data_IF_491459946587
#
_entry.id   IF_491459946587
#
_cell.length_a   1.000
_cell.length_b   1.000
_cell.length_c   1.000
_cell.angle_alpha   90.00
_cell.angle_beta   90.00
_cell.angle_gamma   90.00
#
_symmetry.space_group_name_H-M   'P 1'
#
loop_
_entity.id
_entity.type
_entity.pdbx_description
1 polymer ?
#
# COMPACT_ATOMS: atom_id res chain seq x y z
N UNK A 1 14.50 8.28 -3.03
CA UNK A 1 13.69 8.13 -1.64
C UNK A 1 14.22 7.27 -0.33
N UNK A 2 14.14 6.77 0.50
CA UNK A 2 15.03 6.15 1.23
C UNK A 2 13.32 5.11 1.99
N UNK A 3 13.91 4.22 2.23
CA UNK A 3 12.79 2.28 2.89
C UNK A 3 12.89 2.75 4.44
N UNK A 4 12.15 2.10 4.63
CA UNK A 4 12.12 2.20 6.07
C UNK A 4 11.87 0.36 6.53
N UNK A 5 12.07 -0.14 7.11
CA UNK A 5 11.64 -1.60 7.83
C UNK A 5 10.79 -1.56 8.89
N UNK A 6 9.50 -2.14 9.10
CA UNK A 6 8.65 -2.34 9.90
C UNK A 6 8.19 -3.65 10.09
N UNK A 7 8.59 -4.08 11.61
CA UNK A 7 8.15 -5.10 12.25
C UNK A 7 7.46 -5.03 13.21
N UNK A 8 6.61 -6.43 12.81
CA UNK A 8 5.22 -6.27 14.02
C UNK A 8 5.15 -8.18 14.29
N UNK A 9 5.41 -8.19 15.86
CA UNK A 9 4.73 -9.54 16.20
C UNK A 9 2.86 -9.38 16.41
N UNK A 10 2.45 -10.30 16.13
CA UNK A 10 1.25 -10.30 16.19
C UNK A 10 0.71 -12.16 17.01
N UNK A 11 0.10 -11.71 18.26
CA UNK A 11 -0.26 -12.89 18.58
C UNK A 11 -1.59 -13.45 18.32
N UNK A 12 -1.48 -14.66 17.85
CA UNK A 12 -3.22 -14.83 17.00
C UNK A 12 -3.75 -15.46 18.12
N UNK A 13 -5.04 -15.94 18.08
CA UNK A 13 -6.16 -16.39 19.10
C UNK A 13 -5.41 -17.90 19.70
N UNK A 14 -4.70 -18.33 18.97
CA UNK A 14 -3.96 -20.15 19.39
C UNK A 14 -2.66 -19.84 19.59
N UNK A 15 -2.16 -18.74 20.50
CA UNK A 15 -0.69 -18.93 21.40
C UNK A 15 0.37 -18.80 20.16
N UNK A 16 0.24 -18.78 19.04
CA UNK A 16 1.05 -18.96 17.21
C UNK A 16 1.46 -17.09 17.62
N UNK A 17 2.93 -17.06 17.49
CA UNK A 17 3.17 -15.69 17.13
C UNK A 17 3.49 -15.64 15.75
N UNK A 18 3.18 -15.00 15.00
CA UNK A 18 3.31 -14.23 13.47
C UNK A 18 3.88 -13.08 13.29
N UNK A 19 5.04 -13.48 12.52
CA UNK A 19 5.86 -11.87 12.68
C UNK A 19 5.82 -11.52 11.34
N UNK A 20 5.12 -10.38 11.20
CA UNK A 20 4.87 -9.43 10.37
C UNK A 20 5.82 -8.78 9.54
N UNK A 21 6.63 -8.66 8.37
CA UNK A 21 7.84 -7.38 7.84
C UNK A 21 6.97 -6.71 6.96
N UNK A 22 7.47 -5.34 6.94
CA UNK A 22 6.79 -4.93 5.76
C UNK A 22 7.99 -3.47 5.46
N UNK A 23 8.12 -3.79 4.23
CA UNK A 23 8.89 -1.98 3.35
C UNK A 23 7.73 -1.21 3.16
N UNK A 24 8.29 0.22 3.93
CA UNK A 24 7.75 1.25 4.00
C UNK A 24 9.01 2.15 3.37
N UNK A 25 7.78 2.66 2.45
CA UNK A 25 8.71 4.15 2.32
C UNK A 25 8.31 5.42 2.69
N UNK A 26 9.62 6.08 2.73
CA UNK A 26 9.19 7.34 3.75
C UNK A 26 8.99 8.25 2.66
N UNK A 27 7.32 8.65 3.07
CA UNK A 27 6.27 9.28 1.75
C UNK A 27 6.47 10.95 2.17
N UNK A 28 7.55 11.65 3.47
CA UNK A 28 7.67 12.74 3.45
C UNK A 28 8.81 13.29 2.45
N UNK A 29 9.44 12.41 1.58
CA UNK A 29 10.84 13.08 0.96
C UNK A 29 9.65 12.74 -0.62
N UNK A 30 9.02 12.57 -1.17
CA UNK A 30 7.99 12.64 -2.48
C UNK A 30 7.73 13.95 -2.43
N UNK A 31 8.08 14.40 -3.93
CA UNK A 31 7.99 15.42 -4.15
C UNK A 31 6.68 16.03 -5.00
N UNK A 32 5.77 16.54 -5.39
CA UNK A 32 5.01 16.57 -6.24
C UNK A 32 4.97 17.34 -7.21
N UNK A 33 4.81 16.27 -8.28
CA UNK A 33 5.19 17.12 -10.03
C UNK A 33 6.31 16.06 -10.63
N UNK A 34 6.99 15.24 -9.19
CA UNK A 34 8.28 14.80 -9.32
C UNK A 34 7.95 13.07 -9.08
N UNK A 35 7.96 12.83 -8.59
CA UNK A 35 7.58 11.72 -7.24
C UNK A 35 5.76 11.06 -8.07
N UNK A 36 4.69 11.91 -7.90
CA UNK A 36 3.73 11.78 -8.20
C UNK A 36 2.90 13.24 -8.58
N UNK A 37 1.66 13.14 -9.11
CA UNK A 37 1.03 14.12 -10.05
C UNK A 37 -0.15 14.34 -9.46
N UNK A 38 -0.97 13.34 -8.61
CA UNK A 38 -1.99 13.58 -8.34
C UNK A 38 -2.64 12.09 -7.01
N UNK A 39 -3.25 12.61 -5.62
CA UNK A 39 -3.02 11.93 -4.61
C UNK A 39 -4.62 11.17 -4.27
N UNK A 40 -5.39 12.37 -4.90
CA UNK A 40 -7.14 11.74 -4.69
C UNK A 40 -7.25 10.61 -5.02
N UNK A 41 -8.23 10.26 -4.27
CA UNK A 41 -8.65 8.68 -4.11
C UNK A 41 -10.51 9.18 -3.75
N UNK A 42 -11.48 8.39 -4.40
CA UNK A 42 -12.74 8.93 -3.79
C UNK A 42 -13.16 7.67 -2.74
N UNK A 43 -13.67 8.10 -2.03
CA UNK A 43 -14.10 7.33 -0.35
C UNK A 43 -15.25 7.42 -0.50
N UNK A 44 -16.30 6.21 -0.03
CA UNK A 44 -17.57 6.18 -0.42
C UNK A 44 -17.85 6.85 0.80
N UNK A 45 -18.67 7.34 1.13
CA UNK A 45 -19.66 7.86 1.97
C UNK A 45 -20.37 7.18 2.33
N UNK A 46 -20.26 6.81 4.17
CA UNK A 46 -20.96 6.30 5.37
C UNK A 46 -22.49 6.16 5.08
N UNK A 47 -23.21 7.14 4.08
CA UNK A 47 -24.61 7.29 3.83
C UNK A 47 -24.83 6.18 2.49
N UNK A 48 -23.97 6.22 1.34
CA UNK A 48 -24.04 5.28 0.01
C UNK A 48 -24.63 3.85 0.94
N UNK A 49 -23.33 3.32 2.13
CA UNK A 49 -22.97 2.28 2.12
C UNK A 49 -23.82 1.62 3.58
N UNK A 50 -24.95 2.95 3.94
CA UNK A 50 -25.98 2.57 4.68
C UNK A 50 -27.27 2.23 3.56
N UNK A 51 -27.37 3.33 2.58
CA UNK A 51 -28.57 2.99 1.13
C UNK A 51 -28.10 1.68 0.88
N UNK A 52 -26.97 1.01 0.68
CA UNK A 52 -27.05 -0.30 -0.09
C UNK A 52 -27.30 -1.41 0.57
N UNK A 53 -26.67 -0.89 1.83
CA UNK A 53 -27.14 -2.07 3.09
C UNK A 53 -28.50 -2.21 3.29
N UNK A 54 -29.49 -1.05 3.47
CA UNK A 54 -30.94 -0.87 3.26
C UNK A 54 -31.54 -1.45 2.26
N UNK A 55 -31.01 -1.78 0.94
CA UNK A 55 -31.43 -2.25 -0.57
C UNK A 55 -30.91 -3.72 -0.38
N UNK A 56 -30.06 -3.98 0.42
CA UNK A 56 -29.99 -5.38 0.29
C UNK A 56 -30.68 -6.05 1.56
N UNK A 57 -31.36 -5.67 2.36
CA UNK A 57 -32.12 -5.85 3.71
C UNK A 57 -33.44 -5.90 3.00
N UNK A 58 -34.30 -5.02 1.83
CA UNK A 58 -35.56 -4.64 1.60
C UNK A 58 -36.15 -5.39 0.27
N UNK A 59 -34.76 -5.50 -0.33
CA UNK A 59 -34.77 -7.00 -1.58
C UNK A 59 -34.28 -8.74 -1.28
N UNK A 60 -33.84 -8.48 0.52
CA UNK A 60 -33.79 -9.91 0.43
C UNK A 60 -32.36 -10.07 -0.33
N UNK A 61 -31.33 -9.36 -0.78
CA UNK A 61 -30.04 -9.88 -1.62
C UNK A 61 -29.04 -10.09 -0.66
N UNK A 62 -28.01 -11.65 -1.23
CA UNK A 62 -26.68 -12.32 -1.00
C UNK A 62 -25.89 -10.87 -0.68
N UNK A 63 -25.34 -10.89 0.73
CA UNK A 63 -24.27 -9.73 0.74
C UNK A 63 -22.46 -11.22 0.91
N UNK A 64 -21.96 -10.63 0.27
CA UNK A 64 -20.29 -10.99 1.01
C UNK A 64 -19.51 -9.87 1.29
N UNK A 65 -18.85 -10.32 1.60
CA UNK A 65 -17.59 -9.38 2.00
C UNK A 65 -15.99 -9.66 1.45
N UNK A 66 -15.81 -9.32 0.58
CA UNK A 66 -14.31 -9.69 -0.15
C UNK A 66 -13.11 -8.84 0.37
N UNK A 67 -12.26 -9.05 1.38
CA UNK A 67 -10.90 -8.35 1.47
C UNK A 67 -9.44 -8.95 0.64
N UNK A 68 -8.92 -8.37 0.11
CA UNK A 68 -8.19 -8.55 -0.92
C UNK A 68 -6.87 -8.27 -0.51
N UNK A 69 -6.19 -9.91 -0.06
CA UNK A 69 -5.00 -9.41 0.77
C UNK A 69 -3.70 -8.87 -0.39
N UNK A 70 -2.93 -7.72 0.73
CA UNK A 70 -1.76 -6.80 -0.10
C UNK A 70 -2.51 -6.12 -1.23
N UNK A 71 -3.54 -5.80 -1.59
CA UNK A 71 -4.16 -5.05 -1.88
C UNK A 71 -3.41 -3.78 -2.78
N UNK A 72 -2.22 -2.89 -2.21
CA UNK A 72 -1.65 -2.12 -2.42
C UNK A 72 -0.24 -2.13 -2.95
N UNK A 73 0.10 -3.34 -2.51
CA UNK A 73 0.85 -4.16 -3.42
C UNK A 73 0.78 -4.72 -4.91
N UNK A 74 -0.09 -4.53 -5.43
CA UNK A 74 -0.55 -4.92 -6.54
C UNK A 74 -0.85 -4.08 -8.09
N UNK A 75 -1.24 -2.78 -7.05
CA UNK A 75 -0.96 -1.19 -8.07
C UNK A 75 -0.01 -1.55 -9.22
N UNK A 76 -0.04 -0.81 -10.16
CA UNK A 76 1.10 -0.29 -11.28
C UNK A 76 1.45 0.91 -11.04
N UNK A 77 2.69 1.56 -11.01
CA UNK A 77 2.77 2.85 -10.86
C UNK A 77 3.21 3.23 -12.50
N UNK A 78 2.26 4.48 -12.55
CA UNK A 78 2.25 5.22 -13.78
C UNK A 78 3.49 6.39 -13.75
N UNK A 79 3.89 6.65 -12.48
CA UNK A 79 5.37 7.60 -12.81
C UNK A 79 6.51 6.61 -12.36
N UNK A 80 7.64 7.22 -12.68
CA UNK A 80 8.59 6.48 -12.66
C UNK A 80 9.61 7.16 -10.89
N UNK A 81 9.16 6.08 -10.04
CA UNK A 81 9.68 6.44 -8.59
C UNK A 81 11.24 5.71 -8.73
N UNK A 82 12.12 6.14 -7.94
CA UNK A 82 13.80 5.46 -7.69
C UNK A 82 13.83 6.00 -6.68
N UNK A 83 14.34 4.20 -6.34
CA UNK A 83 14.83 4.45 -4.52
C UNK A 83 16.25 3.93 -4.65
N UNK A 84 16.81 4.37 -3.33
CA UNK A 84 18.33 3.51 -2.71
C UNK A 84 18.05 2.70 -2.66
N UNK A 85 19.37 1.66 -2.86
CA UNK A 85 19.40 0.53 -2.14
C UNK A 85 18.85 0.66 -1.06
N UNK A 86 18.17 -0.69 -0.62
CA UNK A 86 17.99 -1.17 0.79
C UNK A 86 20.10 -1.42 0.94
N UNK A 87 19.75 -1.02 2.76
CA UNK A 87 20.70 -0.90 3.69
C UNK A 87 22.00 -2.40 3.28
N UNK A 88 20.90 -3.81 3.25
CA UNK A 88 21.07 -4.80 3.57
C UNK A 88 21.72 -5.33 2.53
N UNK A 89 21.29 -5.19 1.27
CA UNK A 89 20.93 -5.34 -0.18
C UNK A 89 21.91 -4.37 -1.03
N UNK A 90 22.91 -3.62 -0.62
CA UNK A 90 23.88 -3.09 -1.62
C UNK A 90 24.16 -3.78 -2.53
N UNK A 91 24.60 -4.09 -3.77
CA UNK A 91 25.44 -4.76 -4.64
C UNK A 91 26.60 -4.06 -4.71
N UNK A 92 27.57 -4.99 -4.24
CA UNK A 92 29.16 -4.51 -4.22
C UNK A 92 29.29 -4.11 -5.56
N UNK A 93 30.12 -2.74 -5.84
CA UNK A 93 30.96 -2.25 -7.22
C UNK A 93 29.79 -1.58 -8.12
N UNK A 94 28.64 -1.84 -7.38
CA UNK A 94 27.15 -0.43 -7.84
C UNK A 94 26.32 0.03 -6.42
N UNK A 95 26.84 0.38 -6.16
CA UNK A 95 26.68 1.31 -4.91
C UNK A 95 26.01 2.40 -5.46
N UNK A 96 26.16 3.14 -6.17
CA UNK A 96 25.48 4.61 -6.74
C UNK A 96 24.27 4.47 -7.50
N UNK A 97 24.06 2.59 -7.84
CA UNK A 97 22.80 2.60 -8.66
C UNK A 97 21.68 2.45 -7.52
N UNK A 98 20.15 3.10 -8.04
CA UNK A 98 18.96 3.13 -7.86
C UNK A 98 17.87 1.95 -8.24
N UNK A 99 17.28 1.48 -7.38
CA UNK A 99 16.29 0.97 -7.70
C UNK A 99 14.68 1.52 -8.39
N UNK A 100 14.68 1.30 -9.49
CA UNK A 100 13.29 1.71 -10.19
C UNK A 100 11.97 0.77 -9.63
N UNK A 101 11.44 1.65 -8.90
CA UNK A 101 9.77 0.58 -8.52
C UNK A 101 9.01 0.32 -9.61
N UNK A 102 8.34 -0.96 -10.01
CA UNK A 102 7.51 -1.55 -10.86
C UNK A 102 6.06 -1.38 -10.45
N UNK A 103 5.54 -1.79 -9.01
CA UNK A 103 4.47 -1.83 -8.65
C UNK A 103 4.69 -1.42 -6.93
N UNK A 104 3.38 -0.16 -6.58
CA UNK A 104 3.44 0.21 -5.25
C UNK A 104 3.83 -0.28 -3.90
N UNK A 105 4.42 0.41 -3.45
CA UNK A 105 4.91 -0.37 -1.66
C UNK A 105 4.16 0.74 -0.94
N UNK A 106 4.48 0.42 0.38
CA UNK A 106 3.61 0.62 1.49
C UNK A 106 4.22 2.24 2.00
N UNK A 107 3.50 3.17 1.94
CA UNK A 107 4.26 4.58 2.29
C UNK A 107 4.23 5.55 1.20
N UNK A 108 3.65 5.10 -0.17
CA UNK A 108 3.43 5.87 -1.29
C UNK A 108 2.18 6.82 -1.25
N UNK A 109 2.12 8.21 -1.62
CA UNK A 109 1.15 8.90 -1.32
C UNK A 109 -0.73 8.60 -2.36
N UNK A 110 0.32 8.09 -3.63
CA UNK A 110 -0.64 7.59 -4.40
C UNK A 110 -1.27 6.07 -4.77
N UNK A 111 -0.59 5.55 -3.44
CA UNK A 111 -1.19 4.47 -3.40
C UNK A 111 -3.13 4.21 -3.15
N UNK A 112 -3.18 5.00 -2.18
CA UNK A 112 -5.24 4.96 -2.29
C UNK A 112 -5.90 5.52 -3.72
N UNK A 113 -4.67 5.61 -4.55
CA UNK A 113 -5.87 6.47 -6.06
C UNK A 113 -5.58 4.72 -7.15
N UNK A 114 -4.54 4.15 -6.70
CA UNK A 114 -4.24 2.67 -7.79
C UNK A 114 -4.56 1.52 -7.75
#
# INVERSE_FOLDING_TARGET
MLFRSVYRIKNEHDASKCYKARLVVKWFQQKKGIDYSEIFSSNVKMSTIRLVLGMVAAKNLHLEQLDVKTTFLHGDLEEDIYMSQLEWFIVQGQESLVCKLRKSLYGLKQIPRQ
#
